data_IF_149102780137
#
_entry.id   IF_149102780137
#
_cell.length_a   1.000
_cell.length_b   1.000
_cell.length_c   1.000
_cell.angle_alpha   90.00
_cell.angle_beta   90.00
_cell.angle_gamma   90.00
#
_symmetry.space_group_name_H-M   'P 1'
#
loop_
_entity.id
_entity.type
_entity.pdbx_description
1 polymer ?
#
# COMPACT_ATOMS: atom_id res chain seq x y z
N UNK A 1 -0.96 73.35 -59.60
CA UNK A 1 -2.04 71.85 -59.01
C UNK A 1 -0.93 71.12 -58.22
N UNK A 2 0.02 71.07 -57.80
CA UNK A 2 1.19 70.66 -57.52
C UNK A 2 1.66 70.52 -56.13
N UNK A 3 1.35 70.83 -55.25
CA UNK A 3 1.11 71.47 -53.75
C UNK A 3 0.80 71.02 -52.90
N UNK A 4 -0.56 70.25 -52.94
CA UNK A 4 -1.55 69.33 -51.87
C UNK A 4 -0.63 67.69 -51.96
N UNK A 5 -0.30 67.23 -52.68
CA UNK A 5 -0.54 65.99 -52.47
C UNK A 5 0.73 65.39 -52.05
N UNK A 6 2.18 66.02 -51.65
CA UNK A 6 3.35 65.74 -51.12
C UNK A 6 3.10 66.16 -49.74
N UNK A 7 2.51 67.30 -48.99
CA UNK A 7 2.19 67.60 -48.09
C UNK A 7 1.34 66.29 -47.36
N UNK A 8 0.31 65.49 -48.28
CA UNK A 8 -0.36 65.04 -47.32
C UNK A 8 0.19 63.15 -47.10
N UNK A 9 1.18 62.79 -48.51
CA UNK A 9 1.81 61.75 -48.16
C UNK A 9 3.03 61.74 -47.32
N UNK A 10 3.43 63.18 -46.64
CA UNK A 10 4.28 63.14 -45.89
C UNK A 10 3.71 62.75 -44.67
N UNK A 11 2.22 63.23 -44.27
CA UNK A 11 1.46 63.41 -43.12
C UNK A 11 1.34 61.73 -42.66
N UNK A 12 0.96 61.36 -43.66
CA UNK A 12 0.53 59.77 -43.57
C UNK A 12 1.77 59.07 -43.23
N UNK A 13 3.08 59.25 -43.75
CA UNK A 13 4.25 58.41 -43.16
C UNK A 13 4.49 59.25 -42.06
N UNK A 14 4.34 59.77 -41.20
CA UNK A 14 4.82 60.44 -40.10
C UNK A 14 3.11 59.77 -39.04
N UNK A 15 2.22 59.48 -39.33
CA UNK A 15 1.46 58.76 -38.68
C UNK A 15 1.73 57.56 -38.50
N UNK A 16 1.87 56.51 -39.55
CA UNK A 16 2.71 54.92 -39.28
C UNK A 16 3.60 54.92 -38.68
N UNK A 17 4.83 56.16 -38.93
CA UNK A 17 5.89 55.93 -37.95
C UNK A 17 5.47 56.33 -36.56
N UNK A 18 4.89 57.06 -36.16
CA UNK A 18 3.75 57.50 -34.66
C UNK A 18 3.39 56.36 -33.96
N UNK A 19 2.46 55.65 -35.29
CA UNK A 19 1.50 54.32 -34.59
C UNK A 19 2.76 52.89 -34.30
N UNK A 20 3.41 52.72 -35.09
CA UNK A 20 4.72 52.15 -35.24
C UNK A 20 5.26 51.99 -33.92
N UNK A 21 6.24 53.19 -33.42
CA UNK A 21 6.45 53.31 -32.53
C UNK A 21 5.63 53.05 -31.28
N UNK A 22 4.62 53.69 -31.51
CA UNK A 22 3.53 53.22 -29.90
C UNK A 22 3.15 51.88 -29.54
N UNK A 23 2.98 50.87 -30.69
CA UNK A 23 2.82 49.59 -30.82
C UNK A 23 3.97 49.36 -30.32
N UNK A 24 5.16 49.19 -30.93
CA UNK A 24 6.24 48.66 -30.24
C UNK A 24 6.38 49.34 -28.67
N UNK A 25 6.02 50.74 -28.54
CA UNK A 25 6.49 50.75 -26.96
C UNK A 25 4.99 49.94 -26.05
N UNK A 26 4.22 49.65 -26.79
CA UNK A 26 3.08 49.14 -25.53
C UNK A 26 3.27 47.41 -26.09
N UNK A 27 4.16 47.06 -27.20
CA UNK A 27 4.24 45.86 -27.26
C UNK A 27 5.69 45.86 -25.90
N UNK A 28 6.88 46.70 -26.07
CA UNK A 28 8.20 47.00 -25.52
C UNK A 28 7.26 47.29 -23.43
N UNK A 29 6.46 47.39 -23.05
CA UNK A 29 5.49 48.25 -21.76
C UNK A 29 4.82 46.70 -21.72
N UNK A 30 4.08 45.94 -22.56
CA UNK A 30 3.92 44.96 -22.42
C UNK A 30 4.72 43.42 -21.81
N UNK A 31 5.66 43.61 -22.43
CA UNK A 31 6.92 43.13 -22.29
C UNK A 31 7.68 43.25 -20.55
N UNK A 32 7.65 44.65 -20.27
CA UNK A 32 7.93 44.97 -18.93
C UNK A 32 6.88 45.16 -18.01
N UNK A 33 6.90 43.95 -17.03
CA UNK A 33 6.77 43.26 -16.18
C UNK A 33 5.98 42.27 -16.07
N UNK A 34 7.42 41.18 -16.16
CA UNK A 34 7.13 39.94 -15.08
C UNK A 34 8.80 39.82 -14.64
N UNK A 35 8.45 40.56 -13.86
CA UNK A 35 10.09 39.97 -12.55
C UNK A 35 9.71 38.65 -12.43
N UNK A 36 11.13 37.80 -12.96
CA UNK A 36 11.37 36.70 -12.36
C UNK A 36 10.82 36.30 -11.10
N UNK A 37 10.38 35.26 -10.29
CA UNK A 37 9.88 35.03 -9.20
C UNK A 37 10.99 33.38 -8.62
N UNK A 38 11.50 34.00 -7.55
CA UNK A 38 12.21 32.58 -6.95
C UNK A 38 11.57 32.45 -5.55
N UNK A 39 10.88 31.28 -5.92
CA UNK A 39 10.71 30.26 -3.84
C UNK A 39 10.80 29.17 -3.94
N UNK A 40 10.85 29.21 -2.41
CA UNK A 40 11.15 27.94 -1.63
C UNK A 40 10.18 27.29 -1.28
N UNK A 41 10.23 26.14 -1.38
CA UNK A 41 8.19 25.42 -0.22
C UNK A 41 8.54 23.72 -0.96
N UNK A 42 7.82 23.34 0.03
CA UNK A 42 7.28 21.71 -0.26
C UNK A 42 7.17 21.93 -2.04
N UNK A 43 7.12 20.58 -2.28
CA UNK A 43 6.92 19.69 -3.92
C UNK A 43 5.54 19.27 -3.82
N UNK A 44 4.49 19.23 -4.15
CA UNK A 44 3.29 18.18 -3.95
C UNK A 44 2.81 18.17 -5.71
N UNK A 45 2.06 17.19 -5.92
CA UNK A 45 1.19 16.94 -6.71
C UNK A 45 -0.33 17.91 -6.58
N UNK A 46 -0.80 18.17 -8.08
CA UNK A 46 -1.80 19.17 -7.86
C UNK A 46 -3.21 17.76 -7.70
N UNK A 47 -3.25 16.88 -7.61
CA UNK A 47 -4.15 16.05 -7.05
C UNK A 47 -4.27 15.96 -5.92
N UNK A 48 -3.19 15.52 -5.32
CA UNK A 48 -3.18 15.29 -3.46
C UNK A 48 -3.31 16.71 -2.46
N UNK A 49 -2.87 17.56 -4.17
CA UNK A 49 -3.33 18.99 -3.10
C UNK A 49 -4.94 19.37 -3.07
N UNK A 50 -5.51 19.51 -4.28
CA UNK A 50 -7.11 19.16 -4.08
C UNK A 50 -7.72 18.12 -3.42
N UNK A 51 -7.66 17.35 -3.42
CA UNK A 51 -7.94 16.27 -2.11
C UNK A 51 -7.44 16.75 -0.78
N UNK A 52 -6.81 17.79 -0.36
CA UNK A 52 -6.72 18.03 1.01
C UNK A 52 -5.46 17.26 2.20
N UNK A 53 -6.29 16.02 2.00
CA UNK A 53 -5.42 14.46 1.96
C UNK A 53 -5.24 13.84 0.54
N UNK A 54 -3.56 14.00 0.75
CA UNK A 54 -3.15 13.29 -0.43
C UNK A 54 -3.39 11.34 -0.53
N UNK A 55 -3.17 11.04 -1.43
CA UNK A 55 -3.35 9.51 -1.48
C UNK A 55 -2.41 8.68 -0.89
N UNK A 56 -1.27 9.11 -0.54
CA UNK A 56 -0.34 8.52 0.53
C UNK A 56 -1.05 9.21 2.15
N UNK A 57 -2.13 9.74 1.77
CA UNK A 57 -2.63 9.85 3.76
C UNK A 57 -1.96 11.26 4.27
N UNK A 58 -0.89 11.61 3.11
CA UNK A 58 -0.35 12.86 3.97
C UNK A 58 -1.57 14.29 4.00
N UNK A 59 -1.45 15.27 4.92
CA UNK A 59 -2.29 16.30 5.14
C UNK A 59 -1.43 17.59 4.10
N UNK A 60 -1.59 17.65 3.02
CA UNK A 60 -1.49 18.82 2.58
C UNK A 60 -1.15 20.46 3.16
N UNK A 61 -2.43 20.39 4.34
CA UNK A 61 -2.48 21.89 4.81
C UNK A 61 -1.54 21.61 6.22
N UNK A 62 -1.54 20.56 6.80
CA UNK A 62 -0.58 20.91 8.21
C UNK A 62 0.39 19.61 7.87
N UNK A 63 0.48 19.39 7.10
CA UNK A 63 1.80 17.78 7.07
C UNK A 63 1.98 17.82 5.28
N UNK A 64 2.44 18.83 5.03
CA UNK A 64 3.46 17.99 3.71
C UNK A 64 4.53 17.53 3.42
N UNK A 65 5.30 17.86 4.50
CA UNK A 65 6.39 17.10 4.39
C UNK A 65 6.36 15.27 4.50
N UNK A 66 4.90 14.99 4.73
CA UNK A 66 4.81 13.11 5.32
C UNK A 66 4.31 13.06 3.76
N UNK A 67 3.60 13.73 2.48
CA UNK A 67 3.80 13.68 1.19
C UNK A 67 4.95 12.82 0.99
N UNK A 68 4.63 11.52 -0.33
CA UNK A 68 5.97 10.99 -0.51
C UNK A 68 6.16 10.64 -2.06
N UNK A 69 7.63 10.55 -2.31
CA UNK A 69 7.99 10.47 -3.46
C UNK A 69 7.45 9.13 -4.32
N UNK A 70 6.74 8.37 -3.76
CA UNK A 70 5.94 7.67 -4.71
C UNK A 70 4.84 7.77 -4.93
N UNK A 71 4.27 9.24 -4.20
CA UNK A 71 2.96 9.38 -4.75
C UNK A 71 3.10 10.35 -5.63
N UNK A 72 3.42 11.25 -6.14
CA UNK A 72 4.25 12.14 -6.86
C UNK A 72 4.99 11.51 -8.03
N UNK A 73 5.09 10.01 -8.09
CA UNK A 73 6.01 9.22 -9.25
C UNK A 73 5.52 8.53 -9.98
N UNK A 74 4.96 7.92 -9.04
CA UNK A 74 4.71 6.00 -9.20
C UNK A 74 2.91 6.51 -9.71
N UNK A 75 2.33 7.03 -8.57
CA UNK A 75 0.69 6.87 -9.52
C UNK A 75 0.91 7.83 -10.33
N UNK A 76 0.11 7.64 -11.85
CA UNK A 76 0.12 8.03 -12.85
C UNK A 76 -0.73 9.40 -12.94
N UNK A 77 -2.11 9.45 -12.28
CA UNK A 77 -2.90 10.33 -11.81
C UNK A 77 -2.06 11.42 -11.63
N UNK A 78 -1.32 11.17 -9.91
CA UNK A 78 -0.63 12.38 -9.55
C UNK A 78 0.09 12.99 -10.78
N UNK A 79 0.68 12.08 -11.42
CA UNK A 79 2.27 12.88 -12.19
C UNK A 79 1.36 13.42 -13.30
N UNK A 80 -0.04 13.02 -13.72
CA UNK A 80 -0.78 13.85 -14.79
C UNK A 80 -1.25 14.99 -14.12
N UNK A 81 -1.93 15.06 -13.36
CA UNK A 81 -2.65 16.01 -12.74
C UNK A 81 -1.37 17.42 -12.58
N UNK A 82 -0.27 17.53 -12.57
CA UNK A 82 0.94 18.25 -12.80
C UNK A 82 1.35 18.72 -10.81
N UNK A 83 2.16 19.78 -11.05
CA UNK A 83 3.21 19.87 -9.70
C UNK A 83 2.56 21.51 -9.58
N UNK A 84 3.28 21.63 -8.20
CA UNK A 84 2.85 22.37 -7.52
C UNK A 84 4.35 23.34 -6.05
N UNK A 85 4.57 24.32 -5.47
CA UNK A 85 4.96 24.25 -4.80
C UNK A 85 3.81 24.89 -3.73
N UNK A 86 4.02 24.50 -2.14
CA UNK A 86 3.53 25.45 -0.67
C UNK A 86 4.25 26.19 -0.55
N UNK A 87 3.75 26.64 0.07
CA UNK A 87 3.89 28.01 1.21
C UNK A 87 2.91 28.21 2.44
N UNK A 88 3.87 28.02 3.37
CA UNK A 88 3.45 28.54 4.78
C UNK A 88 3.30 29.87 5.14
N UNK A 89 1.90 30.89 4.81
CA UNK A 89 2.68 32.26 5.04
C UNK A 89 2.99 33.00 6.46
N UNK A 90 3.35 33.62 6.43
CA UNK A 90 3.60 34.71 7.49
C UNK A 90 3.40 34.43 8.66
N UNK A 91 2.50 34.12 10.21
CA UNK A 91 1.91 34.51 11.22
C UNK A 91 0.47 32.94 11.15
N UNK A 92 0.10 32.30 9.40
CA UNK A 92 -0.59 30.87 9.42
C UNK A 92 -0.23 29.63 10.08
N UNK A 93 -0.90 29.29 10.16
CA UNK A 93 -0.82 27.51 10.90
C UNK A 93 -0.95 26.49 9.80
N UNK A 94 -1.67 27.31 8.77
CA UNK A 94 -1.87 26.08 7.32
C UNK A 94 -0.84 26.17 6.18
N UNK A 95 -0.31 25.57 5.03
CA UNK A 95 0.25 25.77 4.09
C UNK A 95 -0.76 26.20 2.94
N UNK A 96 -0.55 26.65 1.95
CA UNK A 96 -1.19 27.41 0.94
C UNK A 96 -0.23 26.40 -0.32
N UNK A 97 -1.22 26.51 -1.34
CA UNK A 97 -0.45 26.29 -2.79
C UNK A 97 -0.30 27.69 -3.34
N UNK A 98 1.23 28.25 -3.47
CA UNK A 98 1.98 29.09 -4.15
C UNK A 98 1.98 29.14 -5.16
N UNK A 99 2.40 28.47 -6.11
CA UNK A 99 2.66 28.54 -7.39
C UNK A 99 2.48 26.76 -8.11
N UNK A 100 1.58 27.27 -9.26
CA UNK A 100 1.40 25.69 -10.09
C UNK A 100 2.48 25.51 -11.06
N UNK A 101 3.21 24.12 -11.56
CA UNK A 101 4.04 24.61 -12.26
C UNK A 101 3.33 24.15 -13.72
N UNK A 102 4.14 24.88 -14.60
CA UNK A 102 3.95 24.71 -16.55
C UNK A 102 4.26 23.17 -16.54
N UNK A 103 4.39 23.07 -18.00
CA UNK A 103 4.95 21.63 -18.36
C UNK A 103 6.32 21.81 -18.42
N UNK A 104 6.93 22.95 -18.62
CA UNK A 104 8.14 22.69 -18.23
C UNK A 104 8.75 22.53 -16.63
N UNK A 105 7.93 23.52 -15.78
CA UNK A 105 8.22 23.01 -14.30
C UNK A 105 7.77 21.25 -14.05
N UNK A 106 6.35 21.00 -14.73
CA UNK A 106 6.48 19.72 -14.25
C UNK A 106 7.68 18.57 -14.72
N UNK A 107 7.83 18.57 -16.19
CA UNK A 107 9.17 17.85 -16.05
C UNK A 107 10.29 18.02 -15.32
N UNK A 108 10.56 19.45 -15.36
CA UNK A 108 12.02 19.12 -14.24
C UNK A 108 11.49 18.72 -12.85
N UNK A 109 10.68 18.93 -12.25
CA UNK A 109 9.85 18.71 -10.83
C UNK A 109 10.14 16.95 -10.80
N UNK A 110 9.82 16.05 -11.77
CA UNK A 110 9.50 15.02 -12.13
C UNK A 110 10.87 13.99 -12.64
N UNK A 111 11.89 14.82 -13.13
CA UNK A 111 13.12 14.63 -13.31
C UNK A 111 14.26 14.74 -11.81
N UNK A 112 13.42 15.28 -11.07
CA UNK A 112 14.35 15.83 -9.68
C UNK A 112 13.73 14.39 -8.84
N UNK A 113 12.27 14.56 -8.90
CA UNK A 113 11.79 13.65 -7.67
C UNK A 113 12.36 11.93 -8.61
N UNK A 114 12.58 11.59 -9.90
CA UNK A 114 13.27 10.07 -9.83
C UNK A 114 14.86 9.92 -9.39
N UNK A 115 15.19 11.20 -9.56
CA UNK A 115 16.27 11.38 -9.16
C UNK A 115 17.01 11.23 -7.68
N UNK A 116 16.29 11.71 -6.74
CA UNK A 116 16.42 12.15 -5.28
C UNK A 116 16.24 10.56 -4.58
N UNK A 117 17.40 10.46 -3.56
CA UNK A 117 16.85 9.30 -2.90
C UNK A 117 16.04 9.38 -1.26
N UNK A 118 15.68 10.54 -1.37
CA UNK A 118 14.39 11.17 -0.56
C UNK A 118 13.22 9.97 -0.80
N UNK A 119 12.62 9.78 0.47
CA UNK A 119 11.15 9.26 0.76
C UNK A 119 10.04 10.01 0.55
N UNK A 120 10.11 10.69 1.04
CA UNK A 120 9.29 12.22 1.50
C UNK A 120 9.98 13.42 1.54
N UNK A 121 9.15 14.51 2.22
CA UNK A 121 9.66 15.93 2.54
C UNK A 121 10.98 16.64 1.59
N UNK A 122 9.96 16.44 0.42
CA UNK A 122 10.74 17.24 -0.92
C UNK A 122 10.54 18.52 -0.87
N UNK A 123 11.03 19.05 -0.95
CA UNK A 123 11.28 20.66 -0.67
C UNK A 123 12.36 21.13 -1.80
N UNK A 124 11.96 22.18 -2.69
CA UNK A 124 12.16 22.34 -3.95
C UNK A 124 12.87 24.06 -3.88
N UNK A 125 13.34 24.68 -4.97
CA UNK A 125 13.02 26.38 -4.97
C UNK A 125 12.98 26.41 -6.65
N UNK A 126 12.04 26.92 -6.97
CA UNK A 126 11.54 27.16 -8.23
C UNK A 126 11.65 28.70 -8.23
N UNK A 127 11.94 28.85 -9.41
CA UNK A 127 12.21 29.91 -10.62
C UNK A 127 11.67 29.91 -11.64
N UNK A 128 11.13 30.94 -12.46
CA UNK A 128 10.17 31.40 -13.42
C UNK A 128 9.62 32.91 -13.28
N UNK A 129 8.74 33.02 -14.37
CA UNK A 129 7.71 34.26 -14.55
C UNK A 129 6.48 33.98 -14.30
N UNK A 130 6.25 35.10 -13.05
CA UNK A 130 4.76 34.57 -12.61
C UNK A 130 3.84 35.14 -13.31
N UNK A 131 3.05 34.43 -13.11
CA UNK A 131 1.45 34.62 -14.59
C UNK A 131 -0.05 34.28 -13.22
N UNK A 132 -0.62 34.92 -12.58
CA UNK A 132 -1.13 34.75 -11.25
C UNK A 132 -0.48 33.25 -10.27
N UNK A 133 -1.37 32.56 -10.31
CA UNK A 133 -1.17 31.43 -9.22
C UNK A 133 0.37 30.37 -10.28
N UNK A 134 0.35 30.12 -12.06
CA UNK A 134 1.03 29.53 -12.69
C UNK A 134 2.35 30.00 -12.58
N UNK A 135 3.41 29.51 -12.63
CA UNK A 135 4.92 30.15 -13.00
C UNK A 135 5.46 29.68 -13.98
N UNK A 136 5.33 30.75 -15.32
CA UNK A 136 5.93 29.98 -16.16
C UNK A 136 7.78 29.88 -16.69
N UNK A 137 7.88 29.13 -17.62
CA UNK A 137 9.34 28.49 -17.99
C UNK A 137 9.79 28.03 -16.50
N UNK A 138 8.90 27.52 -15.66
CA UNK A 138 9.65 27.04 -15.04
C UNK A 138 10.70 26.51 -14.58
N UNK A 139 11.44 26.72 -13.93
CA UNK A 139 13.10 25.71 -13.27
C UNK A 139 12.59 25.01 -11.89
N UNK A 140 13.09 24.35 -11.76
CA UNK A 140 12.95 23.79 -10.28
C UNK A 140 13.80 22.53 -9.67
N UNK A 141 14.70 23.42 -8.87
CA UNK A 141 15.94 23.00 -8.20
C UNK A 141 16.38 22.54 -6.71
N UNK A 142 17.08 21.74 -6.54
CA UNK A 142 17.36 21.31 -5.06
C UNK A 142 17.38 22.69 -4.51
N UNK A 143 17.01 22.90 -3.20
CA UNK A 143 17.31 24.34 -2.83
C UNK A 143 18.44 24.95 -1.98
N UNK A 144 18.93 25.92 -2.10
CA UNK A 144 20.31 26.42 -1.35
C UNK A 144 20.60 25.67 -0.36
N UNK A 145 21.99 24.84 0.14
CA UNK A 145 22.65 24.29 1.38
C UNK A 145 22.11 25.62 2.30
N UNK A 146 21.30 25.41 3.09
CA UNK A 146 20.92 26.39 4.38
C UNK A 146 19.77 26.70 4.25
N UNK A 147 18.99 26.82 3.08
CA UNK A 147 17.29 27.09 3.22
C UNK A 147 16.72 26.34 4.11
N UNK A 148 16.21 26.35 5.04
CA UNK A 148 15.79 25.42 5.39
C UNK A 148 14.58 26.27 6.20
N UNK A 149 13.48 26.08 5.52
CA UNK A 149 12.11 26.68 6.69
C UNK A 149 11.80 25.49 7.73
N UNK A 150 12.40 26.32 9.17
CA UNK A 150 11.77 25.63 10.24
C UNK A 150 11.51 24.13 10.55
N UNK A 151 12.65 23.71 11.37
CA UNK A 151 12.49 22.39 12.59
C UNK A 151 12.06 21.26 12.11
N UNK A 152 13.10 20.08 12.39
CA UNK A 152 13.08 18.86 12.07
C UNK A 152 13.13 18.03 11.22
N UNK A 153 14.26 17.79 10.75
CA UNK A 153 14.14 16.88 10.27
C UNK A 153 14.84 15.19 11.28
N UNK A 154 13.61 15.44 11.40
CA UNK A 154 13.73 13.54 12.61
C UNK A 154 12.96 13.14 11.29
N UNK A 155 13.16 11.83 12.15
CA UNK A 155 12.72 10.55 11.27
C UNK A 155 11.09 10.53 11.00
N UNK A 156 10.68 11.35 9.89
CA UNK A 156 9.10 11.02 9.47
C UNK A 156 8.64 9.63 9.00
N UNK A 157 8.51 9.01 10.25
CA UNK A 157 7.97 7.58 9.87
C UNK A 157 6.25 7.80 10.67
N UNK A 158 5.36 7.30 9.26
CA UNK A 158 3.89 7.23 9.37
C UNK A 158 4.04 6.37 10.54
N UNK A 159 2.65 7.37 11.43
CA UNK A 159 1.76 6.22 12.23
C UNK A 159 0.69 5.52 11.90
N UNK A 160 0.76 3.94 11.84
CA UNK A 160 -0.41 3.55 11.28
C UNK A 160 -1.79 3.51 11.62
N UNK A 161 -2.54 4.26 10.31
CA UNK A 161 -4.36 4.07 10.74
C UNK A 161 -4.46 2.89 11.73
N UNK A 162 -5.62 2.86 12.13
CA UNK A 162 -6.15 1.73 13.13
C UNK A 162 -6.84 0.41 12.41
N UNK A 163 -7.08 1.01 11.04
CA UNK A 163 -7.84 -0.09 10.10
C UNK A 163 -6.55 -0.81 9.56
N UNK A 164 -5.69 0.00 9.47
CA UNK A 164 -4.49 -1.14 8.90
C UNK A 164 -3.77 -1.66 9.84
N UNK A 165 -3.85 -1.18 10.71
CA UNK A 165 -3.54 -2.32 12.35
C UNK A 165 -4.74 -3.60 12.29
N UNK A 166 -5.65 -3.20 12.35
CA UNK A 166 -6.83 -4.18 12.44
C UNK A 166 -6.87 -5.54 11.16
N UNK A 167 -6.19 -4.84 9.98
CA UNK A 167 -5.97 -5.63 8.99
C UNK A 167 -4.63 -6.91 9.14
N UNK A 168 -3.67 -5.96 9.31
CA UNK A 168 -2.57 -6.97 9.79
C UNK A 168 -2.92 -7.92 10.98
N UNK A 169 -3.30 -7.63 11.95
CA UNK A 169 -3.79 -8.33 12.95
C UNK A 169 -4.31 -9.36 12.69
N UNK A 170 -5.78 -9.08 11.88
CA UNK A 170 -6.32 -10.03 11.47
C UNK A 170 -5.83 -11.36 10.44
N UNK A 171 -5.15 -10.75 9.59
CA UNK A 171 -4.68 -11.47 8.39
C UNK A 171 -3.43 -12.56 9.22
N UNK A 172 -2.50 -12.04 10.17
CA UNK A 172 -1.25 -12.43 10.84
C UNK A 172 -2.16 -13.49 12.11
N UNK A 173 -3.07 -13.25 12.37
CA UNK A 173 -3.93 -14.33 13.12
C UNK A 173 -4.78 -15.38 12.84
N UNK A 174 -4.77 -15.05 11.40
CA UNK A 174 -5.50 -16.12 10.38
C UNK A 174 -4.69 -16.89 9.54
N UNK A 175 -3.87 -16.47 8.79
CA UNK A 175 -2.99 -17.13 7.49
C UNK A 175 -1.81 -17.16 8.46
N UNK A 176 -1.37 -16.34 9.70
CA UNK A 176 0.23 -16.05 10.26
C UNK A 176 -0.14 -17.40 10.66
N UNK A 177 -1.61 -17.77 11.73
CA UNK A 177 -1.26 -18.62 12.66
C UNK A 177 -2.16 -19.45 13.04
N UNK A 178 -3.69 -19.05 12.55
CA UNK A 178 -4.74 -20.31 13.03
C UNK A 178 -4.70 -21.46 11.83
N UNK A 179 -4.56 -20.52 10.55
CA UNK A 179 -5.33 -21.81 9.41
C UNK A 179 -3.60 -22.47 9.11
N UNK A 180 -2.56 -22.10 9.23
CA UNK A 180 -1.13 -23.12 9.44
C UNK A 180 -1.13 -24.08 10.48
N UNK A 181 -2.04 -23.39 11.63
CA UNK A 181 -2.05 -24.77 12.73
C UNK A 181 -3.05 -25.50 12.87
N UNK A 182 -3.67 -25.31 11.76
CA UNK A 182 -5.51 -26.29 11.88
C UNK A 182 -4.49 -27.54 10.52
N UNK A 183 -4.09 -26.85 9.78
CA UNK A 183 -3.38 -28.27 8.94
C UNK A 183 -1.95 -28.53 9.52
N UNK A 184 -1.22 -28.00 10.39
CA UNK A 184 -0.23 -28.80 10.77
C UNK A 184 -1.01 -29.70 11.92
N UNK A 185 -1.57 -29.31 12.61
CA UNK A 185 -2.17 -30.39 13.96
C UNK A 185 -2.98 -31.83 12.86
N UNK A 186 -3.65 -31.70 11.72
CA UNK A 186 -4.26 -32.03 10.96
C UNK A 186 -3.37 -33.16 10.48
N UNK A 187 -2.21 -32.87 10.08
CA UNK A 187 -1.33 -33.61 9.35
C UNK A 187 -0.74 -35.05 10.36
N UNK A 188 -0.08 -34.08 11.78
CA UNK A 188 0.43 -34.99 12.34
C UNK A 188 -0.14 -35.53 13.55
N UNK A 189 -0.86 -35.62 13.79
CA UNK A 189 -2.05 -35.88 15.06
C UNK A 189 -2.63 -36.30 14.97
N UNK A 190 -2.97 -37.66 13.87
CA UNK A 190 -4.45 -38.19 13.50
C UNK A 190 -4.52 -39.87 14.21
N UNK A 191 -3.23 -39.98 14.51
CA UNK A 191 -3.27 -41.20 15.99
C UNK A 191 -3.05 -41.04 17.12
N UNK A 192 -3.16 -39.75 17.50
CA UNK A 192 -2.65 -38.65 19.35
C UNK A 192 -4.36 -39.41 19.78
N UNK A 193 -4.21 -39.87 20.40
CA UNK A 193 -5.36 -39.76 21.66
C UNK A 193 -5.58 -38.46 22.10
N UNK A 194 -7.24 -38.67 22.46
CA UNK A 194 -7.88 -38.68 22.12
C UNK A 194 -8.37 -39.24 20.44
N UNK A 195 -8.90 -40.00 20.18
CA UNK A 195 -9.18 -40.39 18.85
C UNK A 195 -10.08 -39.54 18.07
N UNK A 196 -10.10 -38.94 16.63
CA UNK A 196 -10.78 -38.01 16.13
C UNK A 196 -10.60 -36.64 16.65
N UNK A 197 -9.92 -35.89 17.64
CA UNK A 197 -9.06 -34.46 17.90
C UNK A 197 -8.67 -33.93 17.24
N UNK A 198 -7.99 -34.55 16.49
CA UNK A 198 -6.76 -34.01 15.16
C UNK A 198 -8.29 -33.06 14.17
N UNK A 199 -9.71 -33.78 13.97
CA UNK A 199 -10.36 -33.34 13.00
C UNK A 199 -11.60 -32.16 13.71
N UNK A 200 -11.82 -32.15 14.60
CA UNK A 200 -12.39 -31.32 15.74
C UNK A 200 -11.42 -30.07 15.53
N UNK A 201 -10.24 -29.89 16.34
CA UNK A 201 -9.58 -28.78 16.07
C UNK A 201 -9.45 -28.32 14.77
N UNK A 202 -9.16 -29.55 13.81
CA UNK A 202 -8.95 -28.76 12.54
C UNK A 202 -9.79 -28.13 11.86
N UNK A 203 -11.27 -28.38 12.38
CA UNK A 203 -12.29 -28.01 11.34
C UNK A 203 -12.43 -26.28 12.75
N UNK A 204 -12.61 -26.76 14.05
CA UNK A 204 -12.54 -25.35 15.05
C UNK A 204 -11.79 -23.86 14.54
N UNK A 205 -10.01 -24.62 14.27
CA UNK A 205 -9.10 -23.69 13.93
C UNK A 205 -9.40 -22.76 12.17
N UNK A 206 -9.81 -23.63 11.54
CA UNK A 206 -10.06 -23.79 10.13
C UNK A 206 -11.25 -22.47 10.40
N UNK A 207 -12.24 -22.76 10.58
CA UNK A 207 -13.42 -21.82 11.06
C UNK A 207 -13.29 -20.25 11.71
N UNK A 208 -12.43 -20.33 12.98
CA UNK A 208 -11.92 -19.01 13.07
C UNK A 208 -10.90 -18.60 12.40
N UNK A 209 -10.06 -18.93 11.81
CA UNK A 209 -8.85 -18.57 10.86
C UNK A 209 -9.84 -18.12 9.44
N UNK A 210 -11.30 -18.53 9.18
CA UNK A 210 -11.40 -18.39 8.03
C UNK A 210 -12.17 -16.93 8.40
N UNK A 211 -13.10 -16.77 8.99
CA UNK A 211 -14.01 -15.16 9.66
C UNK A 211 -12.60 -14.23 9.81
N UNK A 212 -11.52 -14.48 10.79
CA UNK A 212 -10.84 -13.20 10.24
C UNK A 212 -9.59 -13.04 8.91
N UNK A 213 -9.69 -14.07 8.35
CA UNK A 213 -9.56 -13.45 6.66
C UNK A 213 -10.30 -13.05 6.37
N UNK A 214 -12.58 -13.07 6.24
CA UNK A 214 -12.85 -12.13 5.83
C UNK A 214 -12.67 -10.75 6.35
N UNK A 215 -12.69 -10.71 8.00
CA UNK A 215 -12.66 -9.34 8.30
C UNK A 215 -11.81 -8.86 8.04
N UNK A 216 -9.95 -9.20 7.65
CA UNK A 216 -9.15 -8.93 7.43
C UNK A 216 -9.07 -8.54 6.03
N UNK A 217 -9.97 -9.10 4.79
CA UNK A 217 -10.15 -8.31 3.31
C UNK A 217 -10.93 -7.86 3.46
N UNK A 218 -11.76 -7.84 4.12
CA UNK A 218 -12.97 -6.11 4.31
C UNK A 218 -12.29 -4.86 4.63
N UNK A 219 -11.53 -5.06 5.59
CA UNK A 219 -10.87 -3.73 6.15
C UNK A 219 -9.18 -3.72 5.38
N UNK A 220 -8.96 -4.55 4.65
CA UNK A 220 -8.22 -4.33 3.23
C UNK A 220 -8.45 -3.38 2.14
N UNK A 221 -9.59 -3.60 2.12
CA UNK A 221 -10.43 -3.18 0.95
C UNK A 221 -10.80 -1.61 1.31
N UNK A 222 -11.31 -1.17 2.33
CA UNK A 222 -11.86 -0.13 3.31
C UNK A 222 -10.40 0.69 3.46
N UNK A 223 -9.43 -0.14 3.05
CA UNK A 223 -7.87 0.69 3.61
C UNK A 223 -7.94 1.18 2.64
N UNK A 224 -7.47 0.42 1.40
CA UNK A 224 -7.53 0.73 0.08
C UNK A 224 -8.45 2.14 -0.66
N UNK A 225 -9.90 1.53 -0.14
CA UNK A 225 -10.60 2.71 -0.73
C UNK A 225 -10.59 4.25 -0.24
N UNK A 226 -9.66 4.03 1.11
CA UNK A 226 -9.82 5.52 1.73
C UNK A 226 -8.74 6.31 1.18
N UNK A 227 -7.71 5.55 1.39
CA UNK A 227 -5.98 5.83 1.68
C UNK A 227 -5.04 5.26 0.72
N UNK A 228 -5.33 4.11 -0.26
CA UNK A 228 -4.31 3.75 -1.40
C UNK A 228 -4.99 2.80 -2.59
N UNK A 229 -4.81 3.60 -3.86
CA UNK A 229 -5.16 2.59 -5.22
C UNK A 229 -5.17 0.84 -4.91
N UNK A 230 -6.56 0.75 -5.31
CA UNK A 230 -6.11 -0.95 -5.28
C UNK A 230 -5.21 -1.74 -6.33
N UNK A 231 -4.77 -3.09 -5.97
CA UNK A 231 -3.89 -3.43 -6.98
C UNK A 231 -2.39 -2.79 -7.42
N UNK A 232 -2.25 -1.51 -6.86
CA UNK A 232 -0.97 -0.58 -6.81
C UNK A 232 0.13 -1.91 -6.38
N UNK A 233 0.06 -2.51 -5.84
CA UNK A 233 1.09 -3.09 -5.14
C UNK A 233 1.29 -4.82 -5.19
N UNK A 234 1.71 -5.68 -5.54
CA UNK A 234 1.89 -6.90 -5.59
C UNK A 234 1.24 -7.92 -4.54
N UNK A 235 1.44 -7.23 -3.21
CA UNK A 235 0.61 -8.01 -1.89
C UNK A 235 -1.09 -7.86 -2.09
N UNK A 236 -1.59 -6.67 -2.69
CA UNK A 236 -2.87 -7.02 -3.05
C UNK A 236 -3.32 -8.24 -3.84
N UNK A 237 -2.63 -8.61 -5.44
CA UNK A 237 -2.33 -9.56 -5.69
C UNK A 237 -2.36 -10.83 -4.93
N UNK A 238 -1.81 -11.02 -4.30
CA UNK A 238 -1.39 -12.62 -3.49
C UNK A 238 -2.25 -12.51 -2.69
N UNK A 239 -2.75 -11.71 -1.40
CA UNK A 239 -3.63 -11.34 -0.69
C UNK A 239 -4.94 -11.71 -1.40
N UNK A 240 -5.42 -11.35 -2.47
CA UNK A 240 -6.87 -11.94 -3.21
C UNK A 240 -6.53 -13.34 -3.49
N UNK A 241 -5.46 -14.07 -4.15
CA UNK A 241 -5.38 -15.36 -4.28
C UNK A 241 -5.68 -16.24 -3.29
N UNK A 242 -4.63 -15.76 -2.28
CA UNK A 242 -4.97 -16.66 -0.31
C UNK A 242 -6.56 -16.38 -0.66
N UNK A 243 -6.41 -15.18 -0.32
CA UNK A 243 -8.35 -15.01 -0.53
C UNK A 243 -9.04 -15.58 -0.53
N UNK A 244 -9.26 -16.04 -2.05
CA UNK A 244 -10.33 -17.00 -2.91
C UNK A 244 -10.03 -18.63 -2.51
N UNK A 245 -8.60 -19.07 -2.30
CA UNK A 245 -8.24 -20.24 -2.39
C UNK A 245 -8.47 -20.76 -0.75
N UNK A 246 -8.71 -19.66 0.29
CA UNK A 246 -8.94 -19.80 1.49
C UNK A 246 -10.79 -19.81 1.21
N UNK A 247 -11.53 -18.55 0.84
CA UNK A 247 -12.53 -18.95 0.60
C UNK A 247 -13.48 -19.88 -0.02
N UNK A 248 -13.03 -21.13 -0.93
CA UNK A 248 -13.56 -22.41 -1.58
C UNK A 248 -13.10 -23.36 -0.16
N UNK A 249 -12.31 -23.50 0.61
CA UNK A 249 -12.00 -24.32 0.93
C UNK A 249 -13.33 -24.94 1.80
N UNK A 250 -14.41 -23.91 2.72
CA UNK A 250 -15.47 -24.49 3.50
C UNK A 250 -16.46 -25.10 1.98
N UNK A 251 -16.65 -24.28 0.84
CA UNK A 251 -17.55 -25.08 0.26
C UNK A 251 -17.11 -26.06 -0.84
N UNK A 252 -15.80 -26.58 -0.92
CA UNK A 252 -15.49 -27.56 -1.30
C UNK A 252 -15.95 -28.91 -0.12
N UNK A 253 -15.44 -28.73 1.67
CA UNK A 253 -15.85 -29.27 2.48
C UNK A 253 -17.65 -30.19 2.95
N UNK A 254 -18.22 -29.11 2.38
CA UNK A 254 -20.05 -29.26 1.59
C UNK A 254 -20.03 -30.52 0.83
N UNK A 255 -19.51 -30.77 -0.15
CA UNK A 255 -19.58 -31.61 -0.90
C UNK A 255 -18.41 -33.04 -0.58
N UNK A 256 -18.16 -32.94 0.80
CA UNK A 256 -17.22 -34.12 0.90
C UNK A 256 -17.89 -35.78 1.08
N UNK A 257 -16.97 -36.48 0.09
CA UNK A 257 -17.55 -37.57 -0.01
C UNK A 257 -17.68 -38.50 1.13
N UNK A 258 -18.39 -39.81 1.42
CA UNK A 258 -18.51 -40.46 2.69
C UNK A 258 -17.05 -41.13 2.47
N UNK A 259 -16.43 -41.48 3.76
CA UNK A 259 -14.95 -42.06 4.11
C UNK A 259 -14.78 -43.12 3.65
N UNK A 260 -15.59 -44.20 3.98
CA UNK A 260 -15.87 -45.28 3.76
C UNK A 260 -17.02 -46.02 2.95
N UNK A 261 -17.57 -46.78 2.23
CA UNK A 261 -15.64 -47.61 1.42
C UNK A 261 -15.03 -46.03 0.57
N UNK A 262 -14.17 -46.07 0.64
CA UNK A 262 -13.28 -45.00 -0.13
C UNK A 262 -13.27 -45.54 -1.95
N UNK A 263 -14.49 -44.24 -2.21
CA UNK A 263 -14.72 -43.71 -3.90
C UNK A 263 -13.62 -43.35 -4.58
N UNK A 264 -13.75 -43.54 -5.75
CA UNK A 264 -12.78 -42.50 -7.02
C UNK A 264 -13.59 -41.21 -6.35
N UNK A 265 -14.59 -40.26 -6.51
CA UNK A 265 -14.71 -39.35 -5.67
C UNK A 265 -14.14 -38.97 -4.65
N UNK A 266 -14.20 -39.58 -3.75
CA UNK A 266 -13.37 -39.18 -2.59
C UNK A 266 -12.08 -39.06 -2.29
N UNK A 267 -11.07 -40.16 -3.28
CA UNK A 267 -9.87 -39.69 -3.79
C UNK A 267 -9.29 -38.37 -4.41
N UNK A 268 -10.37 -38.11 -5.65
CA UNK A 268 -10.38 -36.59 -5.75
C UNK A 268 -10.61 -35.45 -5.02
N UNK A 269 -11.68 -35.55 -4.31
CA UNK A 269 -11.89 -34.39 -3.12
C UNK A 269 -10.88 -34.35 -2.33
N UNK A 270 -9.81 -35.63 -1.92
CA UNK A 270 -8.92 -35.46 -0.80
C UNK A 270 -7.87 -35.11 -1.87
N UNK A 271 -7.52 -35.02 -3.19
CA UNK A 271 -6.62 -34.63 -3.63
C UNK A 271 -6.84 -33.08 -3.83
N UNK A 272 -8.00 -32.86 -4.17
CA UNK A 272 -8.34 -31.29 -4.30
C UNK A 272 -8.66 -30.35 -3.18
N UNK A 273 -9.09 -30.77 -2.37
CA UNK A 273 -9.09 -30.27 -0.89
C UNK A 273 -7.52 -29.66 -0.85
N UNK A 274 -6.57 -30.94 -0.44
CA UNK A 274 -4.98 -30.88 0.14
C UNK A 274 -4.43 -30.00 -0.67
N UNK A 275 -4.23 -30.59 -2.26
CA UNK A 275 -3.33 -28.97 -3.40
C UNK A 275 -4.24 -28.15 -3.20
N UNK A 276 -5.01 -27.81 -2.86
CA UNK A 276 -5.65 -26.35 -3.12
C UNK A 276 -5.10 -25.57 -1.50
N UNK A 277 -5.12 -26.32 -0.41
CA UNK A 277 -4.95 -25.92 0.67
C UNK A 277 -3.44 -25.62 0.84
N UNK A 278 -2.42 -26.30 0.45
CA UNK A 278 -1.35 -25.98 0.44
C UNK A 278 -0.83 -24.80 -0.49
N UNK A 279 -1.32 -25.18 -1.44
CA UNK A 279 -1.26 -23.68 -2.52
C UNK A 279 -1.66 -22.77 -1.92
N UNK A 280 -2.67 -22.60 -0.96
CA UNK A 280 -2.89 -20.95 -0.25
C UNK A 280 -1.95 -21.56 0.95
N UNK A 281 -1.58 -21.81 1.70
CA UNK A 281 -0.63 -21.86 2.37
C UNK A 281 0.85 -21.42 2.06
N UNK A 282 0.86 -21.85 0.39
CA UNK A 282 2.18 -21.32 0.30
C UNK A 282 2.52 -19.56 -0.34
N UNK A 283 1.23 -19.45 -0.89
CA UNK A 283 1.19 -18.36 -1.19
C UNK A 283 0.90 -17.22 -0.36
N UNK A 284 0.55 -17.70 0.79
CA UNK A 284 -0.07 -16.76 1.95
C UNK A 284 1.29 -16.61 2.76
N UNK A 285 2.42 -17.09 2.47
CA UNK A 285 4.20 -16.86 3.09
C UNK A 285 4.45 -15.51 2.12
N UNK A 286 4.06 -15.49 0.48
CA UNK A 286 4.13 -14.31 -0.28
C UNK A 286 3.69 -13.17 0.16
N UNK A 287 2.08 -13.66 0.38
CA UNK A 287 1.46 -12.27 0.92
C UNK A 287 1.86 -11.46 2.29
N UNK A 288 2.45 -12.58 3.29
CA UNK A 288 2.73 -11.81 4.54
C UNK A 288 3.81 -11.30 4.11
N UNK A 289 5.19 -11.53 3.53
CA UNK A 289 6.46 -11.02 2.79
C UNK A 289 6.41 -9.88 2.64
N UNK A 290 5.12 -10.05 1.14
CA UNK A 290 5.43 -8.31 0.43
C UNK A 290 4.07 -7.50 1.24
N UNK A 291 3.66 -7.93 2.08
CA UNK A 291 2.60 -7.05 3.13
C UNK A 291 3.58 -6.29 3.88
N UNK A 292 4.63 -7.04 4.78
CA UNK A 292 5.68 -6.36 5.60
C UNK A 292 6.97 -5.55 4.97
N UNK A 293 6.79 -5.84 3.22
CA UNK A 293 7.41 -4.65 2.57
C UNK A 293 6.72 -3.78 2.51
N UNK A 294 5.34 -3.37 2.24
CA UNK A 294 4.64 -2.38 2.02
C UNK A 294 4.96 -1.37 3.32
N UNK A 295 4.81 -1.96 4.16
CA UNK A 295 5.06 -1.18 5.63
C UNK A 295 6.40 -0.19 5.79
N UNK A 296 7.80 -0.43 5.52
CA UNK A 296 8.79 -0.34 5.11
C UNK A 296 8.41 1.06 3.63
N UNK A 297 8.23 0.00 2.73
CA UNK A 297 7.84 0.90 1.80
C UNK A 297 7.43 2.67 1.65
N UNK A 298 6.05 2.40 2.36
CA UNK A 298 5.05 3.53 2.88
C UNK A 298 6.06 4.42 4.48
N UNK A 299 7.60 3.97 4.49
CA UNK A 299 7.80 4.62 5.73
C UNK A 299 6.65 4.83 7.28
N UNK A 300 6.24 3.59 7.36
CA UNK A 300 5.68 3.47 8.52
C UNK A 300 6.91 3.63 9.65
N UNK A 301 6.58 3.81 11.01
CA UNK A 301 6.92 3.39 12.27
C UNK A 301 7.88 1.82 12.08
N UNK A 302 9.26 2.01 12.37
CA UNK A 302 10.48 0.59 12.72
C UNK A 302 9.20 -0.11 13.81
N UNK A 303 8.05 0.29 14.58
CA UNK A 303 7.87 0.19 15.60
C UNK A 303 6.44 -0.71 15.01
N UNK A 304 5.97 -0.61 14.01
CA UNK A 304 5.10 -1.01 13.29
C UNK A 304 5.59 -2.20 12.45
N UNK A 305 6.82 -1.83 11.78
CA UNK A 305 7.41 -2.69 10.99
C UNK A 305 8.17 -4.06 11.65
N UNK A 306 8.59 -4.17 13.11
CA UNK A 306 9.16 -4.98 13.67
C UNK A 306 8.03 -6.18 14.56
N UNK A 307 7.09 -5.15 14.69
CA UNK A 307 6.16 -5.55 15.17
C UNK A 307 5.17 -6.90 14.55
N UNK A 308 5.24 -6.61 13.10
CA UNK A 308 4.52 -7.23 11.80
C UNK A 308 5.66 -8.15 11.51
N UNK A 309 7.18 -7.93 11.34
CA UNK A 309 7.62 -8.91 11.57
C UNK A 309 7.73 -10.16 12.62
N UNK A 310 7.86 -9.46 13.82
CA UNK A 310 7.51 -10.54 15.11
C UNK A 310 6.65 -11.07 14.99
N UNK A 311 5.47 -10.38 14.82
CA UNK A 311 4.14 -11.55 14.99
C UNK A 311 3.60 -12.36 13.43
N UNK A 312 4.72 -12.22 12.44
CA UNK A 312 4.62 -13.08 11.22
C UNK A 312 5.47 -14.33 11.85
N UNK A 313 6.79 -13.58 12.69
CA UNK A 313 7.43 -15.30 13.18
C UNK A 313 6.84 -15.98 14.18
N UNK A 314 6.12 -15.57 15.09
CA UNK A 314 5.43 -16.06 16.43
C UNK A 314 3.89 -16.86 15.42
N UNK A 315 3.48 -16.31 14.63
CA UNK A 315 2.25 -16.79 14.40
C UNK A 315 3.19 -18.14 13.43
N UNK A 316 3.70 -17.93 12.18
CA UNK A 316 4.55 -18.89 11.19
C UNK A 316 5.14 -20.02 11.41
N UNK A 317 6.36 -19.81 12.37
CA UNK A 317 7.55 -20.75 12.95
C UNK A 317 6.96 -21.54 14.07
N UNK A 318 6.09 -21.92 14.92
CA UNK A 318 5.56 -22.61 15.68
C UNK A 318 5.02 -23.75 14.81
N UNK A 319 3.96 -23.29 13.90
CA UNK A 319 3.51 -24.67 13.06
C UNK A 319 4.40 -25.09 11.96
N UNK A 320 5.27 -24.33 11.61
CA UNK A 320 6.48 -25.31 10.53
C UNK A 320 7.32 -25.86 11.41
N UNK A 321 7.48 -25.77 12.68
CA UNK A 321 8.58 -26.71 13.63
C UNK A 321 8.06 -27.72 13.65
N UNK A 322 6.53 -27.20 14.25
CA UNK A 322 5.50 -28.40 14.67
C UNK A 322 5.02 -29.22 13.57
N UNK A 323 5.20 -28.71 12.10
CA UNK A 323 5.66 -29.80 11.23
C UNK A 323 6.73 -30.60 10.89
N UNK A 324 7.86 -30.00 11.03
CA UNK A 324 9.10 -30.79 10.99
C UNK A 324 9.29 -31.83 12.10
N UNK A 325 8.66 -31.55 13.29
CA UNK A 325 9.01 -32.39 14.69
C UNK A 325 7.57 -33.58 14.81
N UNK A 326 6.71 -33.28 14.71
CA UNK A 326 4.95 -33.51 15.43
C UNK A 326 5.75 -35.02 15.00
N UNK A 327 6.09 -35.75 14.49
CA UNK A 327 5.62 -36.86 14.22
C UNK A 327 6.76 -38.20 15.07
N UNK A 328 7.56 -37.17 15.93
CA UNK A 328 7.76 -37.68 17.02
C UNK A 328 7.61 -38.65 17.80
N UNK A 329 7.70 -39.49 18.76
CA UNK A 329 6.76 -39.81 19.75
C UNK A 329 6.82 -39.62 21.00
N UNK A 330 7.82 -38.34 21.74
CA UNK A 330 7.71 -37.65 22.77
C UNK A 330 6.78 -36.44 22.48
N UNK A 331 6.85 -36.15 21.02
CA UNK A 331 6.10 -34.83 20.67
C UNK A 331 4.56 -35.20 20.63
N UNK A 332 4.13 -36.14 20.15
CA UNK A 332 2.98 -36.96 20.20
C UNK A 332 2.34 -37.24 21.62
N UNK A 333 3.39 -37.76 22.39
CA UNK A 333 3.20 -37.59 23.63
C UNK A 333 2.39 -36.86 24.53
N UNK A 334 3.22 -35.68 24.18
CA UNK A 334 3.19 -33.96 24.76
C UNK A 334 1.50 -33.73 24.18
N UNK A 335 1.69 -34.06 22.75
CA UNK A 335 0.06 -33.48 22.19
C UNK A 335 -0.77 -34.24 22.58
N UNK A 336 -0.81 -35.56 22.88
CA UNK A 336 -1.57 -36.39 23.87
C UNK A 336 -2.06 -35.63 24.92
N UNK A 337 -1.26 -35.23 25.74
CA UNK A 337 -1.30 -34.43 27.55
C UNK A 337 -2.21 -33.35 26.74
N UNK A 338 -1.39 -32.15 26.54
CA UNK A 338 -2.67 -31.06 25.92
C UNK A 338 -3.54 -31.14 25.19
N UNK A 339 -4.31 -32.51 24.58
CA UNK A 339 -5.40 -32.61 24.08
C UNK A 339 -6.35 -33.08 25.17
N UNK A 340 -5.75 -33.13 26.51
CA UNK A 340 -6.83 -33.83 27.81
C UNK A 340 -6.67 -32.62 28.56
N UNK A 341 -5.65 -31.73 28.66
CA UNK A 341 -5.21 -30.48 29.10
C UNK A 341 -6.30 -29.42 29.07
N UNK A 342 -6.60 -29.38 27.22
CA UNK A 342 -7.49 -28.87 26.80
C UNK A 342 -8.82 -29.26 26.82
N UNK A 343 -9.11 -30.10 27.71
CA UNK A 343 -10.42 -30.83 26.92
C UNK A 343 -10.62 -31.02 26.29
N UNK A 344 -10.05 -31.18 24.97
CA UNK A 344 -10.20 -31.65 23.55
C UNK A 344 -11.16 -32.87 23.69
N UNK A 345 -12.29 -33.18 23.37
CA UNK A 345 -13.42 -34.05 23.11
C UNK A 345 -12.95 -35.32 21.71
N UNK A 346 -12.63 -35.82 21.78
CA UNK A 346 -12.77 -36.80 20.31
C UNK A 346 -14.12 -37.50 19.83
N UNK A 347 -14.56 -36.69 18.75
CA UNK A 347 -15.54 -37.62 17.94
C UNK A 347 -16.79 -37.11 17.13
N UNK A 348 -16.82 -37.42 15.67
CA UNK A 348 -18.18 -37.93 15.23
C UNK A 348 -17.99 -38.73 14.28
N UNK A 349 -18.19 -39.99 14.53
CA UNK A 349 -18.47 -41.41 13.95
C UNK A 349 -17.95 -41.71 13.04
N UNK A 350 -16.62 -42.69 12.85
CA UNK A 350 -16.02 -43.44 12.23
C UNK A 350 -15.87 -44.75 12.93
N UNK A 351 -16.68 -45.74 12.87
CA UNK A 351 -16.48 -47.00 14.02
C UNK A 351 -14.88 -47.81 13.29
N UNK A 352 -13.99 -46.91 13.81
CA UNK A 352 -12.23 -47.76 14.24
C UNK A 352 -12.75 -49.15 14.21
N UNK A 353 -13.30 -50.08 13.72
CA UNK A 353 -12.87 -51.29 13.75
C UNK A 353 -11.27 -51.66 14.20
N UNK A 354 -10.87 -51.82 15.36
CA UNK A 354 -9.02 -52.16 15.94
C UNK A 354 -9.93 -52.98 14.89
N UNK A 355 -9.10 -53.77 13.63
CA UNK A 355 -8.96 -55.29 13.59
C UNK A 355 -8.04 -55.94 14.83
N UNK A 356 -8.27 -56.43 16.01
CA UNK A 356 -7.61 -57.85 16.24
C UNK A 356 -6.75 -58.13 15.78
N UNK A 357 -5.49 -57.59 16.82
CA UNK A 357 -4.13 -58.17 16.65
C UNK A 357 -4.27 -59.96 16.36
N UNK A 358 -4.18 -60.46 15.39
CA UNK A 358 -3.91 -61.68 15.65
C UNK A 358 -2.84 -62.25 16.07
N UNK A 359 -2.93 -62.57 17.32
CA UNK A 359 -2.34 -63.67 18.80
C UNK A 359 -2.00 -64.99 17.83
N UNK A 360 -1.23 -64.62 16.92
CA UNK A 360 -0.44 -66.14 16.28
C UNK A 360 0.98 -65.94 16.09
#
# INVERSE_FOLDING_TARGET
MAGRDGADAHRRRRGAAKWAVMLSLALALARARASDVTHTGFLTDLLCWDMVNAIDGANMLTAPEEHTVHCMVDIQECVDSGFGVLELPPGETEYTLKYKLDQTGNRGALTLLRATSKRSNVIVTVAGRADGDVLRDARVMEPASGVIPVSNAGDFRRRPESILVAHVVCMLASWGCLLPWGVALARRTRGVRPIGAWFVLHLRLQTYGWGLQMAGMCLGVLFCERYTAHFARSHAGFGVIVVGLGFVQPLNSIFRPHPEPKTRARLAWEWIHKVTGYMALGFSIVAIVTGIQLISAFSYSDATFNASVAGACVGVVPPLVFLAVGHLPAVQALTAVAFRVLGVRGTLAQPFKVQPHADA
#
